data_IF_391344836158
#
_entry.id   IF_391344836158
#
_cell.length_a   1.000
_cell.length_b   1.000
_cell.length_c   1.000
_cell.angle_alpha   90.00
_cell.angle_beta   90.00
_cell.angle_gamma   90.00
#
_symmetry.space_group_name_H-M   'P 1'
#
loop_
_entity.id
_entity.type
_entity.pdbx_description
1 polymer ?
#
# COMPACT_ATOMS: atom_id res chain seq x y z
N UNK A 1 37.98 4.79 -27.82
CA UNK A 1 36.90 5.05 -27.00
C UNK A 1 36.65 3.60 -26.99
N UNK A 2 37.58 2.87 -25.58
CA UNK A 2 37.16 1.57 -25.40
C UNK A 2 35.82 0.76 -25.24
N UNK A 3 35.10 0.03 -26.59
CA UNK A 3 33.69 -0.72 -26.14
C UNK A 3 33.43 -1.46 -24.70
N UNK A 4 32.58 -0.92 -24.06
CA UNK A 4 32.38 -1.95 -22.80
C UNK A 4 31.05 -2.73 -23.12
N UNK A 5 32.02 -3.92 -22.98
CA UNK A 5 31.36 -5.11 -23.57
C UNK A 5 30.60 -5.58 -22.66
N UNK A 6 29.09 -5.19 -22.71
CA UNK A 6 28.13 -5.70 -21.84
C UNK A 6 27.97 -6.61 -21.14
N UNK A 7 28.10 -7.73 -22.58
CA UNK A 7 28.33 -9.04 -22.38
C UNK A 7 28.47 -9.77 -21.36
N UNK A 8 30.45 -9.59 -21.21
CA UNK A 8 30.82 -10.07 -20.40
C UNK A 8 30.49 -9.42 -18.70
N UNK A 9 30.36 -7.97 -18.96
CA UNK A 9 29.66 -7.45 -17.09
C UNK A 9 28.58 -8.25 -16.56
N UNK A 10 27.60 -8.57 -17.64
CA UNK A 10 26.60 -9.69 -17.75
C UNK A 10 26.73 -10.94 -16.59
N UNK A 11 27.75 -11.24 -17.78
CA UNK A 11 28.21 -13.32 -17.24
C UNK A 11 28.51 -13.12 -16.09
N UNK A 12 29.88 -11.79 -15.47
CA UNK A 12 30.79 -12.14 -14.36
C UNK A 12 29.29 -11.87 -13.39
N UNK A 13 28.60 -10.51 -13.24
CA UNK A 13 27.58 -10.69 -12.31
C UNK A 13 27.00 -11.81 -12.10
N UNK A 14 26.31 -12.71 -13.05
CA UNK A 14 25.39 -13.95 -12.68
C UNK A 14 26.47 -14.94 -12.30
N UNK A 15 27.81 -15.45 -12.69
CA UNK A 15 28.56 -16.23 -12.22
C UNK A 15 29.48 -16.01 -10.65
N UNK A 16 29.03 -15.10 -10.12
CA UNK A 16 29.22 -14.12 -9.09
C UNK A 16 28.51 -13.91 -8.37
N UNK A 17 27.03 -13.41 -8.33
CA UNK A 17 25.96 -13.61 -7.83
C UNK A 17 26.21 -14.75 -6.18
N UNK A 18 26.57 -14.04 -5.70
CA UNK A 18 26.05 -14.68 -4.31
C UNK A 18 24.80 -13.85 -3.95
N UNK A 19 24.07 -15.09 -4.13
CA UNK A 19 22.46 -14.96 -3.56
C UNK A 19 22.14 -14.48 -2.00
N UNK A 20 22.41 -13.59 -1.79
CA UNK A 20 22.18 -13.25 0.21
C UNK A 20 21.09 -13.64 0.08
N UNK A 21 20.34 -14.99 0.75
CA UNK A 21 19.62 -15.08 1.36
C UNK A 21 19.32 -14.44 2.70
N UNK A 22 18.47 -13.27 2.48
CA UNK A 22 17.60 -12.94 3.24
C UNK A 22 17.44 -13.50 4.81
N UNK A 23 18.03 -12.84 5.89
CA UNK A 23 18.31 -13.60 7.19
C UNK A 23 16.59 -13.96 7.48
N UNK A 24 15.82 -14.90 7.19
CA UNK A 24 14.64 -14.94 7.56
C UNK A 24 14.93 -15.32 9.37
N UNK A 25 14.33 -14.82 10.33
CA UNK A 25 14.64 -15.01 11.75
C UNK A 25 14.31 -16.70 12.00
N UNK A 26 14.95 -17.67 12.93
CA UNK A 26 14.61 -18.71 13.00
C UNK A 26 13.26 -19.20 13.01
N UNK A 27 12.70 -20.05 13.27
CA UNK A 27 11.28 -20.22 13.49
C UNK A 27 11.18 -20.88 15.17
N UNK A 28 10.52 -19.67 15.53
CA UNK A 28 10.31 -20.08 17.02
C UNK A 28 9.41 -20.99 16.97
N UNK A 29 10.38 -21.97 18.29
CA UNK A 29 10.09 -23.46 18.72
C UNK A 29 8.79 -23.73 18.60
N UNK A 30 7.98 -24.58 18.15
CA UNK A 30 6.78 -25.02 18.47
C UNK A 30 6.82 -25.74 20.11
N UNK A 31 6.15 -25.12 21.06
CA UNK A 31 6.12 -25.06 22.57
C UNK A 31 4.91 -25.97 22.54
N UNK A 32 4.47 -27.42 21.87
CA UNK A 32 3.37 -28.10 21.75
C UNK A 32 3.40 -29.22 20.78
N UNK A 33 3.45 -30.34 21.86
CA UNK A 33 3.16 -31.78 21.17
C UNK A 33 1.98 -31.84 20.15
N UNK A 34 2.04 -32.35 19.44
CA UNK A 34 0.87 -32.63 18.31
C UNK A 34 -0.05 -33.41 19.77
N UNK A 35 -1.10 -32.81 19.91
CA UNK A 35 -2.50 -32.97 20.61
C UNK A 35 -2.61 -32.24 21.85
N UNK A 36 -2.01 -31.44 22.20
CA UNK A 36 -2.34 -30.45 23.45
C UNK A 36 -3.02 -29.66 22.85
N UNK A 37 -3.59 -29.05 24.03
CA UNK A 37 -4.53 -27.70 23.68
C UNK A 37 -3.58 -26.60 24.05
N UNK A 38 -3.36 -25.96 23.12
CA UNK A 38 -2.79 -24.80 22.96
C UNK A 38 -3.70 -23.33 23.04
N UNK A 39 -3.20 -22.49 23.17
CA UNK A 39 -4.53 -21.10 23.22
C UNK A 39 -4.54 -20.77 22.11
N UNK A 40 -5.67 -20.71 21.44
CA UNK A 40 -5.87 -20.19 19.99
C UNK A 40 -5.05 -18.91 20.12
N UNK A 41 -4.93 -18.19 21.19
CA UNK A 41 -4.45 -16.73 21.06
C UNK A 41 -2.65 -17.06 20.20
N UNK A 42 -2.23 -18.07 20.94
CA UNK A 42 -0.62 -18.50 20.69
C UNK A 42 -0.03 -18.75 19.14
N UNK A 43 -1.39 -19.79 18.95
CA UNK A 43 -1.06 -20.31 17.56
C UNK A 43 -1.55 -19.41 16.67
N UNK A 44 -2.37 -18.20 16.81
CA UNK A 44 -2.53 -17.10 15.28
C UNK A 44 -1.53 -16.15 16.04
N UNK A 45 -0.77 -16.05 16.82
CA UNK A 45 0.34 -14.74 17.04
C UNK A 45 1.57 -15.70 16.14
N UNK A 46 1.39 -16.44 16.41
CA UNK A 46 3.17 -17.73 15.53
C UNK A 46 2.40 -17.54 14.26
N UNK A 47 1.28 -17.93 13.24
CA UNK A 47 0.77 -17.81 12.31
C UNK A 47 0.72 -16.26 11.95
N UNK A 48 0.55 -14.84 12.21
CA UNK A 48 0.98 -13.66 11.97
C UNK A 48 2.32 -13.52 12.00
N UNK A 49 3.25 -13.85 12.56
CA UNK A 49 5.04 -14.16 12.79
C UNK A 49 5.54 -14.90 11.37
N UNK A 50 4.91 -15.61 11.56
CA UNK A 50 5.67 -16.69 9.82
C UNK A 50 5.68 -16.22 8.99
N UNK A 51 4.36 -15.47 8.34
CA UNK A 51 3.92 -15.16 7.10
C UNK A 51 3.80 -13.72 6.68
N UNK A 52 4.15 -12.70 7.53
CA UNK A 52 4.46 -11.30 6.49
C UNK A 52 2.87 -10.58 7.06
N UNK A 53 2.05 -11.40 7.48
CA UNK A 53 0.98 -10.81 7.92
C UNK A 53 0.69 -9.49 9.50
N UNK A 54 1.95 -9.32 9.76
CA UNK A 54 1.84 -8.44 10.74
C UNK A 54 1.48 -6.92 10.14
N UNK A 55 1.88 -7.02 8.88
CA UNK A 55 2.02 -5.74 7.93
C UNK A 55 0.31 -5.81 7.55
N UNK A 56 -0.13 -6.76 6.89
CA UNK A 56 -1.71 -6.75 6.97
C UNK A 56 -2.58 -6.34 7.96
N UNK A 57 -2.40 -6.88 8.93
CA UNK A 57 -2.78 -6.57 10.22
C UNK A 57 -2.88 -5.21 10.80
N UNK A 58 -1.40 -4.69 10.92
CA UNK A 58 -1.67 -2.90 10.72
C UNK A 58 -2.11 -2.33 9.51
N UNK A 59 -1.83 -2.87 8.31
CA UNK A 59 -2.39 -1.98 7.55
C UNK A 59 -4.10 -1.81 7.32
N UNK A 60 -5.00 -3.48 8.07
CA UNK A 60 -6.67 -3.23 8.38
C UNK A 60 -6.85 -2.94 9.56
N UNK A 61 -5.85 -2.16 10.52
CA UNK A 61 -5.97 -1.73 11.56
C UNK A 61 -6.21 0.00 11.74
N UNK A 62 -5.46 0.37 10.57
CA UNK A 62 -5.35 1.75 9.68
C UNK A 62 -6.74 1.94 9.45
N UNK A 63 -7.18 1.35 8.90
CA UNK A 63 -8.33 1.58 8.05
C UNK A 63 -9.90 1.77 9.25
N UNK A 64 -9.77 1.11 10.31
CA UNK A 64 -10.47 1.19 11.22
C UNK A 64 -10.62 2.18 12.00
N UNK A 65 -8.91 2.46 12.38
CA UNK A 65 -8.90 3.93 13.03
C UNK A 65 -8.81 5.09 12.73
N UNK A 66 -8.40 4.90 10.83
CA UNK A 66 -9.06 5.98 9.95
C UNK A 66 -9.19 7.87 10.58
N UNK A 67 -10.80 7.49 10.84
CA UNK A 67 -10.98 9.24 11.34
C UNK A 67 -10.27 9.41 12.73
N UNK A 68 -9.89 8.11 14.05
CA UNK A 68 -8.89 8.76 14.44
C UNK A 68 -7.44 9.33 14.22
N UNK A 69 -7.31 8.91 13.60
CA UNK A 69 -5.15 9.18 12.87
C UNK A 69 -5.37 10.63 12.01
N UNK A 70 -6.74 10.80 11.09
CA UNK A 70 -6.61 11.80 10.53
C UNK A 70 -7.49 12.97 10.96
N UNK A 71 -8.35 12.78 11.73
CA UNK A 71 -9.18 13.69 12.08
C UNK A 71 -10.52 13.44 11.52
N UNK A 72 -11.57 14.07 11.98
CA UNK A 72 -12.83 14.40 11.38
C UNK A 72 -13.41 14.86 10.39
N UNK A 73 -12.89 16.04 10.35
CA UNK A 73 -12.59 16.73 8.34
C UNK A 73 -12.17 15.82 7.61
N UNK A 74 -11.22 15.28 7.60
CA UNK A 74 -10.18 14.83 6.54
C UNK A 74 -11.03 13.28 5.81
N UNK A 75 -11.45 12.76 7.39
CA UNK A 75 -12.26 11.46 7.35
C UNK A 75 -13.04 11.63 6.67
N UNK A 76 -14.07 12.75 6.54
CA UNK A 76 -15.41 12.75 6.25
C UNK A 76 -15.33 13.28 4.64
N UNK A 77 -14.39 13.79 4.37
CA UNK A 77 -13.70 13.94 2.48
C UNK A 77 -12.86 12.58 2.08
N UNK A 78 -12.45 11.59 2.95
CA UNK A 78 -11.82 10.14 2.21
C UNK A 78 -12.11 9.28 3.01
N UNK A 79 -11.65 7.90 2.44
CA UNK A 79 -11.51 7.07 2.13
C UNK A 79 -10.45 6.12 2.12
N UNK A 80 -9.74 5.33 2.96
CA UNK A 80 -8.64 4.36 2.66
C UNK A 80 -9.02 3.58 1.46
N UNK A 81 -8.78 3.00 0.36
CA UNK A 81 -8.89 1.88 -0.24
C UNK A 81 -8.28 1.03 -0.18
N UNK A 82 -6.85 0.93 -0.63
CA UNK A 82 -5.86 0.06 -0.75
C UNK A 82 -4.19 0.58 0.15
N UNK A 83 -3.32 -0.41 0.70
CA UNK A 83 -2.17 -0.34 0.71
C UNK A 83 -1.34 -1.33 0.07
N UNK A 84 -0.17 -1.37 -0.61
CA UNK A 84 0.40 -1.72 -1.00
C UNK A 84 2.10 -1.13 -1.37
N UNK A 85 3.12 -2.10 -1.27
CA UNK A 85 4.44 -1.72 -0.72
C UNK A 85 4.37 -0.97 -0.19
N UNK A 86 3.71 0.30 1.26
CA UNK A 86 3.82 1.62 1.37
C UNK A 86 3.32 2.63 1.06
N UNK A 87 2.56 2.43 -0.02
CA UNK A 87 1.71 2.81 -0.67
C UNK A 87 0.44 2.93 -0.01
N UNK A 88 0.03 4.20 0.61
CA UNK A 88 -1.29 4.39 1.22
C UNK A 88 -2.28 4.92 -0.47
N UNK A 89 -3.36 4.23 -0.66
CA UNK A 89 -4.27 4.77 -2.00
C UNK A 89 -4.95 5.44 -1.21
N UNK A 90 -5.56 6.65 -1.64
CA UNK A 90 -7.10 7.14 -0.83
C UNK A 90 -8.50 8.14 -1.65
N UNK A 91 -9.53 7.49 -1.37
CA UNK A 91 -10.19 8.08 -2.21
C UNK A 91 -10.72 9.28 -1.79
N UNK A 92 -10.82 10.18 -2.52
CA UNK A 92 -11.87 11.86 -1.92
C UNK A 92 -12.82 12.10 -2.24
N UNK A 93 -13.62 12.82 -1.72
CA UNK A 93 -15.24 12.92 -2.28
C UNK A 93 -15.23 13.95 -3.61
N UNK A 94 -14.40 14.78 -3.34
CA UNK A 94 -14.29 15.51 -4.73
C UNK A 94 -12.84 15.87 -5.49
N UNK A 95 -12.68 15.95 -6.54
CA UNK A 95 -11.23 16.94 -6.92
C UNK A 95 -10.32 17.82 -6.32
N UNK A 96 -11.16 18.60 -5.56
CA UNK A 96 -10.72 20.16 -4.95
C UNK A 96 -10.10 19.07 -3.97
N UNK A 97 -10.35 18.44 -2.92
CA UNK A 97 -10.28 18.11 -2.38
C UNK A 97 -9.01 16.79 -2.12
N UNK A 98 -9.16 16.47 -3.74
CA UNK A 98 -7.96 15.45 -3.61
C UNK A 98 -6.74 16.36 -3.78
N UNK A 99 -6.71 17.95 -4.79
CA UNK A 99 -5.39 18.97 -4.92
C UNK A 99 -5.62 19.24 -3.33
N UNK A 100 -6.05 20.07 -2.40
CA UNK A 100 -6.20 20.24 -1.40
C UNK A 100 -5.08 19.27 -0.40
N UNK A 101 -5.22 18.11 -0.61
CA UNK A 101 -4.98 16.67 0.25
C UNK A 101 -3.31 16.72 -0.35
N UNK A 102 -3.10 16.46 -1.70
CA UNK A 102 -2.13 16.88 -2.36
C UNK A 102 -0.97 17.69 -1.81
N UNK A 103 -1.35 19.39 -1.27
CA UNK A 103 -0.99 20.10 -0.98
C UNK A 103 -0.18 20.06 0.64
N UNK A 104 -0.65 19.61 1.16
CA UNK A 104 -0.33 19.01 2.67
C UNK A 104 -0.47 17.42 2.51
N UNK A 105 0.19 16.61 1.87
CA UNK A 105 0.53 15.58 1.84
C UNK A 105 1.81 15.06 2.82
N UNK A 106 2.59 16.03 3.23
CA UNK A 106 4.17 15.72 3.59
C UNK A 106 3.07 15.17 5.21
N UNK A 107 2.45 16.47 5.90
CA UNK A 107 2.35 16.86 7.19
C UNK A 107 1.16 15.83 7.54
N UNK A 108 0.77 15.34 6.02
CA UNK A 108 -1.00 14.16 6.86
C UNK A 108 0.51 12.60 6.61
N UNK A 109 1.76 12.61 5.63
CA UNK A 109 1.71 11.13 6.11
C UNK A 109 2.90 11.24 7.39
N UNK A 110 3.36 12.62 7.97
CA UNK A 110 3.96 12.19 9.02
C UNK A 110 2.68 12.41 10.16
N UNK A 111 2.00 12.81 10.51
CA UNK A 111 0.87 12.36 10.93
C UNK A 111 0.00 10.81 11.39
N UNK A 112 0.20 10.78 9.66
CA UNK A 112 0.36 8.61 9.78
C UNK A 112 1.20 7.79 10.20
N UNK A 113 2.39 8.30 10.26
CA UNK A 113 3.34 7.81 10.24
C UNK A 113 3.79 7.66 12.29
N UNK A 114 3.25 8.54 12.79
CA UNK A 114 3.64 8.87 14.30
C UNK A 114 2.16 8.11 14.51
N UNK A 115 1.35 7.34 14.26
CA UNK A 115 0.49 6.68 14.90
C UNK A 115 1.03 5.34 15.02
N UNK A 116 0.66 4.28 16.28
CA UNK A 116 0.73 3.43 16.59
C UNK A 116 0.79 2.17 15.47
N UNK A 117 -0.24 2.66 15.29
CA UNK A 117 -1.01 1.56 14.52
C UNK A 117 0.28 0.58 13.37
N UNK A 118 1.28 0.86 13.55
CA UNK A 118 2.13 0.18 12.88
C UNK A 118 2.16 -0.39 11.39
N UNK A 119 1.28 0.50 10.59
CA UNK A 119 1.20 0.69 8.69
C UNK A 119 2.36 1.38 8.81
N UNK A 120 3.56 0.79 7.68
CA UNK A 120 4.48 1.31 7.44
C UNK A 120 4.61 2.21 6.14
N UNK A 121 3.68 3.24 6.15
CA UNK A 121 3.51 4.43 5.08
C UNK A 121 4.22 5.11 4.33
N UNK A 122 4.53 4.70 3.34
CA UNK A 122 5.83 5.47 2.57
C UNK A 122 5.72 6.94 1.52
N UNK A 123 4.28 6.52 0.98
CA UNK A 123 3.54 7.61 0.12
C UNK A 123 2.29 7.44 0.06
N UNK A 124 1.71 8.42 0.03
CA UNK A 124 0.06 8.74 -0.52
C UNK A 124 -0.24 9.21 -1.86
N UNK A 125 -1.13 8.34 -2.23
CA UNK A 125 -2.08 8.53 -3.50
C UNK A 125 -3.62 8.70 -3.10
N UNK A 126 -3.98 10.14 -4.05
CA UNK A 126 -5.06 10.64 -3.55
C UNK A 126 -6.12 10.58 -5.17
N UNK A 127 -6.94 9.93 -4.92
CA UNK A 127 -8.08 9.81 -6.55
C UNK A 127 -8.86 10.55 -5.98
N UNK A 128 -9.67 11.16 -6.78
CA UNK A 128 -10.67 12.24 -7.16
C UNK A 128 -11.87 11.29 -7.20
N UNK A 129 -12.98 11.63 -7.01
CA UNK A 129 -14.43 11.05 -7.19
C UNK A 129 -14.58 10.39 -8.84
N UNK A 130 -14.56 9.02 -8.88
CA UNK A 130 -14.54 8.25 -10.45
C UNK A 130 -15.75 9.12 -11.40
N UNK A 131 -14.82 9.69 -11.84
CA UNK A 131 -15.81 10.62 -13.32
C UNK A 131 -16.68 9.48 -14.02
N UNK A 132 -17.20 9.87 -14.35
CA UNK A 132 -18.29 9.31 -15.37
C UNK A 132 -17.98 8.95 -16.75
N UNK A 133 -17.94 7.72 -17.17
CA UNK A 133 -17.44 7.27 -18.29
C UNK A 133 -18.25 7.21 -19.81
N UNK A 134 -18.15 8.17 -20.72
CA UNK A 134 -19.18 8.34 -21.71
C UNK A 134 -18.40 6.93 -22.63
N UNK A 135 -17.69 6.47 -22.63
CA UNK A 135 -17.33 5.30 -23.74
C UNK A 135 -18.33 4.18 -23.01
N UNK A 136 -19.17 3.86 -24.05
CA UNK A 136 -20.96 3.03 -23.78
C UNK A 136 -19.94 1.66 -25.26
N UNK A 137 -19.76 0.68 -24.67
CA UNK A 137 -19.14 -0.69 -26.05
C UNK A 137 -18.30 -0.47 -26.31
N UNK A 138 -17.94 -1.77 -26.81
CA UNK A 138 -17.08 -2.08 -27.79
C UNK A 138 -16.71 -1.46 -28.68
N UNK A 139 -17.46 -0.52 -29.52
CA UNK A 139 -17.79 0.39 -31.03
C UNK A 139 -17.78 1.17 -30.28
N UNK A 140 -16.76 2.60 -29.71
CA UNK A 140 -17.32 3.92 -29.75
C UNK A 140 -16.26 4.63 -30.48
N UNK A 141 -16.68 5.63 -31.09
CA UNK A 141 -16.51 6.63 -32.03
C UNK A 141 -15.11 7.48 -32.14
N UNK A 142 -14.08 7.53 -32.56
CA UNK A 142 -12.84 7.82 -32.88
C UNK A 142 -13.22 9.39 -32.80
N UNK A 143 -12.99 9.99 -31.64
CA UNK A 143 -13.42 11.89 -31.96
C UNK A 143 -14.52 12.09 -31.46
N UNK A 144 -15.47 11.37 -30.57
CA UNK A 144 -16.73 11.77 -29.30
C UNK A 144 -16.10 13.21 -29.09
N UNK A 145 -16.76 14.15 -28.92
CA UNK A 145 -16.63 15.27 -28.17
C UNK A 145 -17.30 15.04 -26.98
N UNK A 146 -16.16 14.63 -26.34
CA UNK A 146 -16.30 13.96 -24.47
C UNK A 146 -16.79 15.35 -23.66
N UNK A 147 -16.54 15.09 -22.25
CA UNK A 147 -18.10 16.19 -21.74
C UNK A 147 -17.27 17.66 -21.95
N UNK A 148 -18.46 18.47 -21.95
CA UNK A 148 -17.17 20.22 -22.25
C UNK A 148 -17.66 20.30 -20.68
N UNK A 149 -16.44 20.84 -19.87
CA UNK A 149 -16.35 21.59 -18.55
C UNK A 149 -17.62 21.42 -17.56
N UNK A 150 -17.69 20.04 -17.49
CA UNK A 150 -19.18 20.05 -16.22
C UNK A 150 -18.25 19.01 -14.77
N UNK A 151 -16.96 19.37 -14.83
CA UNK A 151 -16.85 18.60 -13.73
C UNK A 151 -15.12 18.94 -12.87
N UNK A 152 -15.99 20.28 -12.01
CA UNK A 152 -14.62 20.48 -11.26
C UNK A 152 -14.46 20.05 -9.83
#
# INVERSE_FOLDING_TARGET
MEKRDLALDLFKTFKTGVIRKINKPAPTQRTGQPGDPELIGGVLSNLISEREWDSGLAEGNLFITWAQVVGADIAAHTTPISISDGLLTIQTSSTAWATQLALVTTELLTTIQNDPSGATIQKLVFFGPSGPTWKKGIRSIRNARGPRDTYG
#
